data_IF_690911851669
#
_entry.id   IF_690911851669
#
_cell.length_a   1.000
_cell.length_b   1.000
_cell.length_c   1.000
_cell.angle_alpha   90.00
_cell.angle_beta   90.00
_cell.angle_gamma   90.00
#
_symmetry.space_group_name_H-M   'P 1'
#
loop_
_entity.id
_entity.type
_entity.pdbx_description
1 polymer ?
#
# COMPACT_ATOMS: atom_id res chain seq x y z
N UNK A 1 -15.18 8.42 -2.67
CA UNK A 1 -15.76 6.49 -2.34
C UNK A 1 -17.27 7.02 -3.66
N UNK A 2 -17.64 8.17 -3.90
CA UNK A 2 -18.91 8.95 -4.05
C UNK A 2 -18.08 8.81 -5.97
N UNK A 3 -17.38 9.71 -6.32
CA UNK A 3 -16.56 9.75 -7.46
C UNK A 3 -16.61 8.31 -8.31
N UNK A 4 -15.83 7.64 -7.36
CA UNK A 4 -15.66 5.78 -7.77
C UNK A 4 -16.81 5.09 -8.20
N UNK A 5 -18.18 5.33 -7.71
CA UNK A 5 -19.58 4.98 -7.55
C UNK A 5 -20.00 5.42 -8.79
N UNK A 6 -20.08 6.54 -8.90
CA UNK A 6 -20.19 7.50 -10.74
C UNK A 6 -19.64 6.77 -11.91
N UNK A 7 -18.27 6.98 -11.74
CA UNK A 7 -17.56 5.79 -12.55
C UNK A 7 -17.55 4.71 -12.86
N UNK A 8 -17.89 3.46 -12.40
CA UNK A 8 -18.69 2.62 -12.34
C UNK A 8 -19.46 2.45 -12.59
N UNK A 9 -20.53 3.24 -12.55
CA UNK A 9 -22.36 3.18 -13.15
C UNK A 9 -22.09 3.62 -14.38
N UNK A 10 -21.35 4.56 -15.19
CA UNK A 10 -21.18 4.37 -16.45
C UNK A 10 -20.54 3.15 -17.10
N UNK A 11 -19.84 2.51 -16.35
CA UNK A 11 -20.22 1.05 -16.77
C UNK A 11 -20.95 -0.44 -16.55
N UNK A 12 -22.05 0.19 -16.05
CA UNK A 12 -23.41 -0.63 -15.88
C UNK A 12 -22.93 -1.23 -14.50
N UNK A 13 -21.61 -1.27 -13.41
CA UNK A 13 -21.83 -1.61 -12.46
C UNK A 13 -22.27 -0.66 -11.17
N UNK A 14 -23.43 -1.19 -10.48
CA UNK A 14 -24.27 -0.87 -9.31
C UNK A 14 -23.18 -0.74 -8.11
N UNK A 15 -22.41 -0.10 -7.72
CA UNK A 15 -22.53 0.20 -6.53
C UNK A 15 -23.27 0.68 -5.18
N UNK A 16 -23.22 0.28 -3.68
CA UNK A 16 -23.47 0.42 -2.70
C UNK A 16 -22.01 1.17 -1.45
N UNK A 17 -22.75 2.41 -1.47
CA UNK A 17 -21.46 2.94 -0.71
C UNK A 17 -21.71 2.44 0.86
N UNK A 18 -21.03 1.52 1.86
CA UNK A 18 -21.18 1.83 3.34
C UNK A 18 -20.82 2.19 4.15
N UNK A 19 -21.02 3.16 4.55
CA UNK A 19 -19.80 3.66 5.46
C UNK A 19 -20.36 3.08 6.96
N UNK A 20 -19.19 2.62 7.92
CA UNK A 20 -18.80 2.57 9.20
C UNK A 20 -17.60 2.70 9.84
N UNK A 21 -17.83 3.20 11.42
CA UNK A 21 -17.07 3.39 12.29
C UNK A 21 -15.48 2.87 11.52
N UNK A 22 -13.89 3.55 11.70
CA UNK A 22 -13.01 3.07 11.36
C UNK A 22 -12.77 1.03 12.14
N UNK A 23 -12.54 1.29 13.58
CA UNK A 23 -12.60 0.36 14.39
C UNK A 23 -13.73 -1.20 14.08
N UNK A 24 -14.73 -0.55 13.21
CA UNK A 24 -16.21 -1.61 12.79
C UNK A 24 -15.18 -1.97 11.53
N UNK A 25 -14.49 -0.86 10.49
CA UNK A 25 -14.16 -1.70 9.02
C UNK A 25 -13.07 -2.43 9.22
N UNK A 26 -11.88 -2.02 10.30
CA UNK A 26 -10.98 -3.16 10.98
C UNK A 26 -10.94 -4.12 11.18
N UNK A 27 -11.97 -3.90 12.17
CA UNK A 27 -12.72 -5.67 12.72
C UNK A 27 -12.69 -6.48 11.20
N UNK A 28 -14.36 -6.00 10.60
CA UNK A 28 -15.01 -6.65 9.35
C UNK A 28 -13.40 -7.15 8.65
N UNK A 29 -12.77 -6.41 7.86
CA UNK A 29 -11.54 -6.60 7.46
C UNK A 29 -10.55 -7.71 7.52
N UNK A 30 -10.77 -7.60 9.19
CA UNK A 30 -9.75 -8.66 9.74
C UNK A 30 -10.39 -9.85 9.89
N UNK A 31 -11.68 -9.63 9.94
CA UNK A 31 -12.24 -11.49 9.91
C UNK A 31 -13.14 -11.47 8.49
N UNK A 32 -12.65 -11.02 7.38
CA UNK A 32 -13.17 -11.72 6.18
C UNK A 32 -14.65 -11.54 5.82
N UNK A 33 -15.22 -10.48 6.37
CA UNK A 33 -16.69 -10.02 6.62
C UNK A 33 -17.12 -9.07 5.03
N UNK A 34 -15.90 -8.49 4.61
CA UNK A 34 -16.05 -7.29 3.54
C UNK A 34 -15.50 -8.09 2.35
N UNK A 35 -16.16 -8.22 1.47
CA UNK A 35 -15.48 -8.25 0.29
C UNK A 35 -14.88 -7.63 -0.91
N UNK A 36 -15.10 -5.94 -0.56
CA UNK A 36 -14.47 -5.07 -1.09
C UNK A 36 -14.43 -3.47 -0.63
N UNK A 37 -13.65 -3.08 -0.15
CA UNK A 37 -13.45 -1.79 0.75
C UNK A 37 -12.23 -1.03 0.13
N UNK A 38 -11.88 -0.02 0.78
CA UNK A 38 -11.58 1.38 0.21
C UNK A 38 -9.85 0.69 1.28
N UNK A 39 -9.11 1.18 1.34
CA UNK A 39 -8.03 0.61 2.26
C UNK A 39 -7.04 2.17 1.81
N UNK A 40 -5.80 2.19 2.41
CA UNK A 40 -4.65 2.86 2.03
C UNK A 40 -3.32 1.72 2.94
N UNK A 41 -2.17 2.33 2.41
CA UNK A 41 -0.86 1.60 2.92
C UNK A 41 0.03 2.81 2.70
N UNK A 42 0.66 3.03 4.29
CA UNK A 42 2.17 3.87 4.20
C UNK A 42 2.67 2.82 4.87
N UNK A 43 4.60 2.76 3.95
CA UNK A 43 5.68 1.87 4.10
C UNK A 43 5.67 2.34 5.63
N UNK A 44 6.02 1.45 6.36
CA UNK A 44 6.74 1.65 7.63
C UNK A 44 8.34 1.84 7.84
N UNK A 45 9.10 1.76 6.33
CA UNK A 45 10.60 1.61 5.89
C UNK A 45 11.14 1.81 4.47
N UNK A 46 12.17 2.22 3.94
CA UNK A 46 11.77 2.89 2.13
C UNK A 46 12.55 1.37 1.66
N UNK A 47 11.71 0.37 1.80
CA UNK A 47 11.88 -0.50 1.03
C UNK A 47 10.25 -1.00 -0.17
N UNK A 48 10.59 -2.07 -1.41
CA UNK A 48 9.39 -1.90 -1.94
C UNK A 48 8.99 -3.36 -1.24
N UNK A 49 9.80 -3.97 -0.49
CA UNK A 49 9.29 -4.79 0.26
C UNK A 49 8.10 -5.14 1.16
N UNK A 50 8.24 -3.66 1.88
CA UNK A 50 6.44 -3.71 2.86
C UNK A 50 5.33 -3.46 1.73
N UNK A 51 5.71 -2.96 0.61
CA UNK A 51 4.14 -2.84 0.05
C UNK A 51 3.80 -4.59 -0.44
N UNK A 52 5.09 -5.37 -1.07
CA UNK A 52 5.03 -6.51 -1.52
C UNK A 52 4.59 -7.51 -0.69
N UNK A 53 4.71 -7.45 1.02
CA UNK A 53 4.05 -8.18 2.14
C UNK A 53 2.80 -8.16 2.23
N UNK A 54 1.76 -7.19 1.63
CA UNK A 54 0.58 -7.00 1.48
C UNK A 54 -0.07 -8.42 0.53
N UNK A 55 0.98 -9.43 -0.05
CA UNK A 55 0.42 -10.25 -1.27
C UNK A 55 0.66 -11.60 -0.48
N UNK A 56 1.56 -11.54 0.29
CA UNK A 56 2.12 -12.89 0.80
C UNK A 56 0.84 -13.59 1.37
N UNK A 57 0.80 -14.55 1.12
CA UNK A 57 0.15 -15.52 2.03
C UNK A 57 -0.01 -15.84 3.26
N UNK A 58 1.42 -15.79 3.62
CA UNK A 58 1.63 -15.90 4.77
C UNK A 58 1.49 -14.65 6.02
N UNK A 59 0.95 -13.58 5.66
CA UNK A 59 0.36 -12.32 6.06
C UNK A 59 -1.02 -12.35 6.12
N UNK A 60 -1.88 -13.40 5.51
CA UNK A 60 -3.15 -13.36 6.23
C UNK A 60 -3.21 -12.65 7.52
N UNK A 61 -4.58 -11.51 7.03
CA UNK A 61 -5.52 -10.63 7.90
C UNK A 61 -6.02 -11.93 9.59
N UNK A 62 -6.10 -11.96 10.59
CA UNK A 62 -5.72 -10.74 11.50
C UNK A 62 -4.11 -10.83 11.65
N UNK A 63 -3.45 -11.90 11.43
CA UNK A 63 -1.57 -11.90 12.02
C UNK A 63 -0.56 -11.12 10.99
N UNK A 64 -1.41 -10.35 10.10
CA UNK A 64 -0.19 -9.90 9.48
C UNK A 64 -1.40 -8.91 8.21
N UNK A 65 -0.51 -8.18 7.05
CA UNK A 65 -1.35 -7.24 6.77
C UNK A 65 -1.70 -7.46 5.23
N UNK A 66 -1.79 -8.81 5.05
CA UNK A 66 -2.40 -9.16 3.60
C UNK A 66 -4.13 -9.40 3.86
N UNK A 67 -4.78 -7.73 3.80
CA UNK A 67 -6.41 -7.43 3.94
C UNK A 67 -7.20 -8.37 3.00
N UNK A 68 -6.18 -8.76 1.70
CA UNK A 68 -6.97 -9.50 0.38
C UNK A 68 -7.47 -10.91 0.62
N UNK A 69 -6.99 -11.50 1.61
CA UNK A 69 -6.27 -12.91 1.27
C UNK A 69 -5.75 -13.34 0.01
N UNK A 70 -5.50 -12.79 -0.63
CA UNK A 70 -4.44 -12.89 -2.14
C UNK A 70 -3.90 -14.36 -1.62
N UNK A 71 -3.52 -15.48 -2.67
CA UNK A 71 -2.67 -16.19 -2.36
C UNK A 71 -2.31 -16.73 -3.69
N UNK A 72 -1.04 -16.91 -4.11
CA UNK A 72 -0.82 -16.94 -5.15
C UNK A 72 0.91 -17.70 -4.85
N UNK A 73 0.93 -19.32 -5.32
CA UNK A 73 1.86 -20.22 -4.46
C UNK A 73 3.47 -19.57 -5.63
N UNK A 74 3.25 -18.87 -6.76
CA UNK A 74 4.43 -18.32 -7.54
C UNK A 74 4.87 -17.00 -6.84
N UNK A 75 4.12 -15.96 -6.68
CA UNK A 75 4.25 -14.77 -5.99
C UNK A 75 4.79 -15.10 -4.18
N UNK A 76 4.41 -16.28 -4.03
CA UNK A 76 4.82 -16.40 -2.09
C UNK A 76 6.48 -17.28 -2.74
N UNK A 77 6.59 -17.95 -3.21
CA UNK A 77 8.06 -18.11 -3.78
C UNK A 77 8.82 -16.72 -4.19
N UNK A 78 8.78 -16.11 -4.82
CA UNK A 78 9.31 -14.88 -5.56
C UNK A 78 9.44 -13.94 -4.18
N UNK A 79 8.33 -14.03 -3.34
CA UNK A 79 8.58 -13.39 -1.87
C UNK A 79 9.72 -13.89 -0.80
N UNK A 80 10.23 -15.23 -1.01
CA UNK A 80 10.85 -15.69 0.07
C UNK A 80 12.12 -15.55 -0.66
N UNK A 81 12.07 -15.87 -1.95
CA UNK A 81 13.56 -15.18 -2.68
C UNK A 81 14.34 -13.85 -2.82
N UNK A 82 13.60 -12.89 -2.65
CA UNK A 82 13.63 -11.69 -2.38
C UNK A 82 14.12 -11.59 -0.91
N UNK A 83 13.63 -11.97 -0.27
CA UNK A 83 13.87 -11.70 0.88
C UNK A 83 15.60 -12.74 1.28
N UNK A 84 15.69 -13.48 0.78
CA UNK A 84 16.96 -14.08 0.77
C UNK A 84 18.43 -13.82 0.04
N UNK A 85 17.61 -12.51 -0.90
CA UNK A 85 18.59 -11.91 -1.99
C UNK A 85 19.14 -10.44 -1.32
N UNK A 86 20.64 -10.62 -1.16
CA UNK A 86 21.43 -9.34 -1.01
C UNK A 86 21.22 -8.25 -1.92
N UNK A 87 21.66 -8.63 -3.42
CA UNK A 87 22.04 -7.50 -4.14
C UNK A 87 20.92 -6.81 -4.31
N UNK A 88 20.83 -5.70 -4.56
CA UNK A 88 19.15 -4.63 -4.35
C UNK A 88 19.23 -4.83 -6.15
N UNK A 89 19.82 -5.18 -6.91
CA UNK A 89 19.59 -4.85 -8.88
C UNK A 89 18.66 -6.25 -8.65
N UNK A 90 19.41 -7.41 -8.62
CA UNK A 90 18.63 -8.53 -8.54
C UNK A 90 17.28 -8.68 -7.58
N UNK A 91 17.29 -8.29 -6.42
CA UNK A 91 16.25 -8.07 -5.97
C UNK A 91 14.90 -7.36 -6.32
N UNK A 92 15.64 -6.45 -6.78
CA UNK A 92 14.31 -5.48 -8.17
C UNK A 92 13.94 -6.05 -8.53
N UNK A 93 14.83 -7.18 -9.89
CA UNK A 93 14.26 -7.93 -10.72
C UNK A 93 13.05 -8.73 -9.93
N UNK A 94 13.26 -9.30 -8.76
CA UNK A 94 12.23 -10.08 -8.21
C UNK A 94 11.13 -9.72 -7.94
N UNK A 95 11.00 -8.29 -7.44
CA UNK A 95 9.90 -7.07 -7.18
C UNK A 95 9.10 -6.91 -8.54
N UNK A 96 9.84 -6.64 -9.72
CA UNK A 96 9.07 -6.93 -10.62
C UNK A 96 8.41 -7.81 -11.01
N UNK A 97 8.84 -9.07 -10.83
CA UNK A 97 8.13 -10.17 -11.44
C UNK A 97 6.95 -10.49 -10.45
N UNK A 98 7.54 -9.92 -8.96
CA UNK A 98 6.17 -9.61 -7.86
C UNK A 98 4.74 -9.54 -8.44
N UNK A 99 5.27 -7.75 -8.85
CA UNK A 99 4.04 -6.84 -9.43
C UNK A 99 2.95 -7.09 -10.36
N UNK A 100 3.81 -7.70 -11.24
CA UNK A 100 2.99 -7.66 -12.58
C UNK A 100 2.64 -9.25 -12.26
N UNK A 101 2.63 -10.11 -11.26
CA UNK A 101 1.54 -10.67 -10.62
C UNK A 101 0.24 -10.64 -10.05
N UNK A 102 0.61 -9.44 -9.44
CA UNK A 102 -0.39 -8.39 -8.59
C UNK A 102 -1.12 -7.72 -9.75
N UNK A 103 -0.89 -7.07 -10.76
CA UNK A 103 -1.14 -6.72 -11.72
C UNK A 103 -1.90 -7.81 -12.43
N UNK A 104 -1.82 -8.77 -12.51
CA UNK A 104 -2.67 -9.49 -13.84
C UNK A 104 -3.36 -10.72 -12.88
N UNK A 105 -3.32 -10.13 -11.66
CA UNK A 105 -4.47 -11.31 -10.65
C UNK A 105 -5.41 -9.83 -10.30
N UNK A 106 -5.25 -8.63 -10.15
CA UNK A 106 -5.84 -7.62 -9.75
C UNK A 106 -6.58 -7.75 -8.23
N UNK A 107 -5.86 -8.56 -7.45
CA UNK A 107 -6.66 -8.13 -5.98
C UNK A 107 -6.92 -7.16 -5.30
N UNK A 108 -6.24 -6.06 -5.99
CA UNK A 108 -6.27 -4.33 -5.50
C UNK A 108 -6.51 -3.60 -6.83
N UNK A 109 -7.43 -2.79 -6.73
CA UNK A 109 -7.42 -0.98 -7.79
C UNK A 109 -6.51 -0.35 -7.09
N UNK A 110 -5.42 0.05 -7.72
CA UNK A 110 -4.55 1.06 -6.99
C UNK A 110 -4.97 2.33 -7.61
N UNK A 111 -5.14 3.39 -6.62
CA UNK A 111 -6.08 4.84 -6.69
C UNK A 111 -5.28 5.77 -7.47
N UNK A 112 -4.21 6.26 -5.92
CA UNK A 112 -3.64 7.01 -6.63
C UNK A 112 -2.10 7.22 -5.22
N UNK A 113 -1.14 7.59 -5.95
CA UNK A 113 -0.11 7.69 -4.77
C UNK A 113 -0.42 9.27 -4.19
N UNK A 114 -0.51 9.12 -2.72
CA UNK A 114 -0.12 10.76 -2.53
C UNK A 114 0.67 11.10 -2.62
N UNK A 115 0.28 12.96 -2.71
CA UNK A 115 1.64 13.73 -2.52
C UNK A 115 1.43 14.74 -1.36
N UNK A 116 2.63 15.01 -0.85
CA UNK A 116 3.02 15.95 0.39
C UNK A 116 3.35 17.32 0.40
N UNK A 117 2.90 18.10 0.25
CA UNK A 117 3.19 19.91 0.11
C UNK A 117 3.60 20.37 1.53
N UNK A 118 4.78 20.22 1.39
CA UNK A 118 5.09 21.29 2.70
C UNK A 118 5.17 22.90 2.38
N UNK A 119 4.39 23.48 3.32
CA UNK A 119 4.54 25.04 3.26
C UNK A 119 6.12 25.68 4.43
N UNK A 120 7.21 26.22 3.66
CA UNK A 120 7.52 26.56 5.51
C UNK A 120 7.65 28.26 4.98
N UNK A 121 8.26 29.03 6.14
CA UNK A 121 8.51 30.51 5.85
C UNK A 121 10.15 30.62 5.41
N UNK A 122 10.27 31.92 4.64
CA UNK A 122 11.23 32.42 3.92
C UNK A 122 12.70 32.19 4.50
N UNK A 123 12.49 32.11 6.24
CA UNK A 123 13.12 32.18 7.13
C UNK A 123 13.95 30.79 7.73
N UNK A 124 13.50 29.68 7.28
CA UNK A 124 13.13 28.32 7.11
C UNK A 124 13.96 27.69 6.46
N UNK A 125 15.09 26.75 6.41
CA UNK A 125 15.78 26.22 5.74
C UNK A 125 16.52 25.01 6.38
N UNK A 126 16.84 23.83 5.51
CA UNK A 126 17.31 22.80 5.84
C UNK A 126 16.20 21.33 5.69
N UNK A 127 14.69 21.97 5.64
CA UNK A 127 14.37 20.95 5.81
C UNK A 127 14.22 20.29 4.44
N UNK A 128 14.15 19.01 4.38
CA UNK A 128 14.51 17.91 3.09
C UNK A 128 13.16 17.31 2.93
N UNK A 129 13.04 16.94 1.82
CA UNK A 129 11.90 15.71 1.37
C UNK A 129 12.59 14.59 1.61
N UNK A 130 11.98 13.15 2.11
CA UNK A 130 12.37 12.05 2.18
C UNK A 130 11.62 11.07 1.87
N UNK A 131 11.72 9.38 1.50
CA UNK A 131 10.98 8.91 0.93
C UNK A 131 9.61 8.32 1.65
N UNK A 132 9.89 8.59 2.97
CA UNK A 132 9.51 7.84 4.32
C UNK A 132 7.95 9.49 4.54
N UNK A 133 8.31 10.42 3.61
CA UNK A 133 8.00 11.73 3.89
C UNK A 133 7.57 12.09 5.27
N UNK A 134 8.72 11.39 6.23
CA UNK A 134 9.06 11.70 7.77
C UNK A 134 9.68 13.26 8.03
N UNK A 135 9.20 13.57 9.09
CA UNK A 135 9.28 15.35 8.84
C UNK A 135 10.82 14.91 10.02
N UNK A 136 11.90 15.24 9.45
CA UNK A 136 13.40 15.26 10.19
C UNK A 136 13.08 16.62 9.86
N UNK A 137 13.83 16.95 11.46
CA UNK A 137 14.36 18.59 11.67
C UNK A 137 15.46 18.56 12.02
N UNK A 138 16.68 17.46 11.67
CA UNK A 138 17.77 17.69 12.62
C UNK A 138 18.89 18.67 12.11
N UNK A 139 18.41 19.03 10.67
CA UNK A 139 18.81 19.93 9.73
C UNK A 139 18.31 21.04 9.36
N UNK A 140 17.14 21.20 9.98
CA UNK A 140 16.60 22.55 9.64
C UNK A 140 17.40 23.86 10.80
N UNK A 141 17.04 24.82 10.09
CA UNK A 141 17.27 26.54 11.11
C UNK A 141 16.54 27.04 10.45
N UNK A 142 15.96 27.99 11.75
CA UNK A 142 15.50 29.27 11.42
C UNK A 142 16.56 30.42 11.66
N UNK A 143 16.42 31.72 10.44
CA UNK A 143 16.94 32.25 10.97
C UNK A 143 16.58 33.42 11.01
#
# INVERSE_FOLDING_TARGET
>A
AEYLQREWEKLGIKVKIDVMPPSTLRQAIATNKIAFFRASWIADYPDAENYLSLFNSANFTPNGPNYTHFKNDGYDALYQKALATVNSDDRRVIYEQMDAIVAQQVPVIILFYDKLARFTQNNVTGLQPNAMNALNLKTVKKQ
#
